data_IF_303505942034
#
_entry.id   IF_303505942034
#
_cell.length_a   1.000
_cell.length_b   1.000
_cell.length_c   1.000
_cell.angle_alpha   90.00
_cell.angle_beta   90.00
_cell.angle_gamma   90.00
#
_symmetry.space_group_name_H-M   'P 1'
#
loop_
_entity.id
_entity.type
_entity.pdbx_description
1 polymer ?
#
# COMPACT_ATOMS: atom_id res chain seq x y z
N UNK A 1 18.46 37.72 8.55
CA UNK A 1 17.43 36.22 8.73
C UNK A 1 17.05 35.99 7.42
N UNK A 2 16.50 37.14 6.26
CA UNK A 2 15.46 36.58 5.33
C UNK A 2 16.91 36.07 4.28
N UNK A 3 18.03 36.29 4.21
CA UNK A 3 19.46 35.46 3.47
C UNK A 3 19.53 34.38 3.67
N UNK A 4 19.25 33.57 5.21
CA UNK A 4 19.47 32.64 5.22
C UNK A 4 18.30 31.58 5.17
N UNK A 5 16.86 32.12 5.12
CA UNK A 5 15.92 31.34 4.41
C UNK A 5 16.04 31.18 3.08
N UNK A 6 16.42 32.40 2.66
CA UNK A 6 16.21 31.99 0.92
C UNK A 6 17.59 30.74 0.71
N UNK A 7 18.83 30.97 1.67
CA UNK A 7 19.01 29.76 1.41
C UNK A 7 19.04 28.23 1.76
N UNK A 8 18.65 28.62 2.66
CA UNK A 8 17.82 26.83 3.37
C UNK A 8 16.87 26.77 2.41
N UNK A 9 16.00 27.28 1.51
CA UNK A 9 15.57 26.46 0.52
C UNK A 9 15.84 26.43 -0.92
N UNK A 10 16.71 26.99 -1.09
CA UNK A 10 17.44 26.60 -2.39
C UNK A 10 18.39 25.36 -2.12
N UNK A 11 18.75 24.82 -0.64
CA UNK A 11 19.46 23.99 -0.31
C UNK A 11 18.17 22.57 -0.48
N UNK A 12 17.00 22.89 0.18
CA UNK A 12 16.08 21.99 -0.07
C UNK A 12 15.85 21.90 -1.15
N UNK A 13 15.35 22.65 -2.09
CA UNK A 13 15.26 22.56 -3.73
C UNK A 13 16.51 21.38 -4.67
N UNK A 14 17.68 21.76 -4.23
CA UNK A 14 19.01 20.56 -4.50
C UNK A 14 18.69 19.17 -4.03
N UNK A 15 18.43 19.57 -2.98
CA UNK A 15 18.58 18.06 -2.03
C UNK A 15 17.06 16.91 -3.10
N UNK A 16 15.70 17.49 -3.08
CA UNK A 16 15.08 17.79 -3.81
C UNK A 16 14.64 16.79 -4.83
N UNK A 17 16.35 17.69 -5.82
CA UNK A 17 16.21 16.73 -7.30
C UNK A 17 16.87 16.09 -6.64
N UNK A 18 17.85 15.23 -5.78
CA UNK A 18 17.99 13.69 -5.82
C UNK A 18 17.39 13.31 -5.51
N UNK A 19 16.28 13.50 -4.54
CA UNK A 19 15.03 12.25 -4.97
C UNK A 19 14.66 11.94 -6.27
N UNK A 20 15.01 10.78 -6.44
CA UNK A 20 14.51 10.03 -7.97
C UNK A 20 13.01 9.74 -7.52
N UNK A 21 12.22 10.66 -7.82
CA UNK A 21 10.69 10.06 -8.06
C UNK A 21 10.55 9.03 -8.83
N UNK A 22 10.00 8.28 -8.67
CA UNK A 22 9.07 7.03 -9.72
C UNK A 22 8.66 7.38 -10.45
N UNK A 23 9.28 6.48 -12.13
CA UNK A 23 8.39 7.07 -13.33
C UNK A 23 7.21 6.44 -12.92
N UNK A 24 5.76 6.92 -14.08
CA UNK A 24 4.58 6.32 -13.71
C UNK A 24 4.25 4.92 -14.48
N UNK A 25 5.43 4.42 -14.62
CA UNK A 25 5.65 3.01 -14.90
C UNK A 25 5.75 2.16 -14.20
N UNK A 26 6.96 2.26 -13.11
CA UNK A 26 7.16 1.83 -12.11
C UNK A 26 5.87 1.87 -10.89
N UNK A 27 4.78 2.72 -10.53
CA UNK A 27 4.27 3.04 -9.77
C UNK A 27 3.61 1.99 -9.94
N UNK A 28 2.86 2.04 -11.64
CA UNK A 28 2.27 1.14 -12.00
C UNK A 28 2.37 -0.45 -11.84
N UNK A 29 3.17 -0.80 -12.27
CA UNK A 29 4.10 -1.97 -11.84
C UNK A 29 3.62 -2.85 -10.86
N UNK A 30 4.18 -2.03 -9.41
CA UNK A 30 4.36 -2.23 -8.25
C UNK A 30 2.43 -1.93 -7.73
N UNK A 31 1.83 -1.33 -8.10
CA UNK A 31 0.34 -1.44 -7.99
C UNK A 31 -0.23 -2.47 -8.24
N UNK A 32 0.23 -3.36 -9.22
CA UNK A 32 -0.61 -4.55 -10.25
C UNK A 32 0.06 -5.85 -8.97
N UNK A 33 1.08 -5.69 -8.58
CA UNK A 33 1.67 -6.96 -7.94
C UNK A 33 0.68 -7.09 -6.21
N UNK A 34 0.47 -5.81 -6.21
CA UNK A 34 -0.68 -5.60 -4.98
C UNK A 34 -2.06 -5.96 -5.06
N UNK A 35 -2.50 -5.22 -6.10
CA UNK A 35 -4.12 -5.88 -6.25
C UNK A 35 -3.64 -7.70 -6.07
N UNK A 36 -2.73 -8.83 -7.35
CA UNK A 36 -2.98 -9.63 -7.35
C UNK A 36 -2.97 -10.04 -5.76
N UNK A 37 -1.90 -9.64 -5.08
CA UNK A 37 -1.86 -10.47 -3.59
C UNK A 37 -2.96 -10.16 -2.92
N UNK A 38 -4.13 -8.69 -2.85
CA UNK A 38 -5.35 -9.06 -2.31
C UNK A 38 -5.71 -9.88 -2.58
N UNK A 39 -6.19 -9.78 -4.01
CA UNK A 39 -6.91 -11.23 -4.48
C UNK A 39 -6.66 -12.17 -3.53
N UNK A 40 -5.65 -12.77 -3.77
CA UNK A 40 -5.48 -14.31 -3.77
C UNK A 40 -5.64 -14.38 -1.96
N UNK A 41 -5.32 -13.14 -1.25
CA UNK A 41 -5.17 -13.15 0.23
C UNK A 41 -6.87 -12.85 0.43
N UNK A 42 -7.70 -12.70 -0.10
CA UNK A 42 -9.20 -12.06 0.11
C UNK A 42 -9.89 -13.37 -0.03
N UNK A 43 -9.60 -14.07 -1.36
CA UNK A 43 -9.91 -15.83 -1.71
C UNK A 43 -9.99 -16.25 -0.65
N UNK A 44 -8.51 -16.43 -0.29
CA UNK A 44 -8.10 -17.60 0.91
C UNK A 44 -9.20 -17.15 2.18
N UNK A 45 -9.06 -15.78 2.99
CA UNK A 45 -9.78 -15.75 4.13
C UNK A 45 -10.92 -15.45 3.65
N UNK A 46 -11.81 -15.23 2.31
CA UNK A 46 -13.42 -16.02 2.34
C UNK A 46 -13.37 -16.96 2.12
N UNK A 47 -12.65 -18.28 2.00
CA UNK A 47 -12.81 -19.60 2.13
C UNK A 47 -13.05 -20.17 3.87
N UNK A 48 -12.02 -19.64 4.30
CA UNK A 48 -11.69 -19.82 5.57
C UNK A 48 -12.98 -19.18 6.69
N UNK A 49 -13.55 -17.84 6.15
CA UNK A 49 -14.83 -17.09 6.55
C UNK A 49 -15.98 -18.02 6.71
N UNK A 50 -16.39 -18.69 5.42
CA UNK A 50 -17.78 -19.54 4.56
C UNK A 50 -16.95 -21.33 5.65
N UNK A 51 -16.22 -21.64 5.66
CA UNK A 51 -15.80 -22.49 6.87
C UNK A 51 -16.07 -22.49 8.14
N UNK A 52 -15.76 -21.45 8.57
CA UNK A 52 -16.13 -21.12 9.78
C UNK A 52 -17.38 -20.79 10.58
N UNK A 53 -18.12 -20.05 9.43
CA UNK A 53 -19.49 -19.54 9.53
C UNK A 53 -20.61 -21.51 9.70
N UNK A 54 -20.17 -22.16 8.19
CA UNK A 54 -20.72 -23.02 8.28
C UNK A 54 -20.66 -24.30 9.98
N UNK A 55 -19.52 -24.14 10.18
CA UNK A 55 -19.08 -24.63 11.01
C UNK A 55 -20.05 -24.18 13.23
N UNK A 56 -20.02 -22.92 13.37
CA UNK A 56 -20.39 -21.72 13.85
C UNK A 56 -22.11 -22.30 14.20
N UNK A 57 -22.64 -21.78 12.88
CA UNK A 57 -23.86 -22.61 12.66
C UNK A 57 -24.47 -23.62 13.06
N UNK A 58 -23.93 -25.30 12.74
CA UNK A 58 -23.79 -26.05 13.17
C UNK A 58 -23.49 -26.56 14.42
N UNK A 59 -22.54 -26.03 15.26
CA UNK A 59 -22.56 -25.97 16.83
C UNK A 59 -23.80 -25.18 17.52
N UNK A 60 -23.91 -23.80 16.98
CA UNK A 60 -25.57 -23.08 17.75
C UNK A 60 -26.61 -23.81 17.39
N UNK A 61 -27.07 -24.42 15.92
CA UNK A 61 -28.02 -25.69 15.94
C UNK A 61 -27.75 -27.03 16.81
N UNK A 62 -26.80 -27.24 17.58
CA UNK A 62 -26.98 -28.22 18.28
C UNK A 62 -27.12 -28.03 19.72
#
# INVERSE_FOLDING_TARGET
>A
MFKKLIKFLQEVRQEMKKVVWPTRKEISGSTIVVIILVVIVSIYLGIIDNILQQLMLRLVNL
#
